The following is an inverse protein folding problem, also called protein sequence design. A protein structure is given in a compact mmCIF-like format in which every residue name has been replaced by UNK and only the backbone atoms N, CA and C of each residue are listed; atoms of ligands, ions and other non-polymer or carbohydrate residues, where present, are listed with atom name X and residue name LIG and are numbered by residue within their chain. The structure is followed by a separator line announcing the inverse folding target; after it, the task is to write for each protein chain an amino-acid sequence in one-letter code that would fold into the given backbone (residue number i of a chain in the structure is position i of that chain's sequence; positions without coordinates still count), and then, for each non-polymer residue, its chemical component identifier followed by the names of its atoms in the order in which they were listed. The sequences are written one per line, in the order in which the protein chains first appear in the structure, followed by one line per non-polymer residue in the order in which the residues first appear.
data_IF_830703912622
#
_entry.id   IF_830703912622
#
_cell.length_a   1.000
_cell.length_b   1.000
_cell.length_c   1.000
_cell.angle_alpha   90.00
_cell.angle_beta   90.00
_cell.angle_gamma   90.00
#
_symmetry.space_group_name_H-M   'P 1'
#
loop_
_entity.id
_entity.type
_entity.pdbx_description
1 polymer ?
#
# COMPACT_ATOMS: atom_id res chain seq x y z
N UNK A 1 10.76 33.25 17.22
CA UNK A 1 11.49 31.33 17.26
C UNK A 1 13.21 31.46 16.63
N UNK A 2 13.26 31.64 17.79
CA UNK A 2 15.20 31.32 17.54
C UNK A 2 15.33 29.76 16.82
N UNK A 3 15.16 29.11 15.97
CA UNK A 3 15.58 27.88 15.62
C UNK A 3 15.96 27.87 13.72
N UNK A 4 16.93 27.93 13.86
CA UNK A 4 17.73 28.29 12.23
C UNK A 4 17.80 26.68 11.83
N UNK A 5 16.74 26.96 11.08
CA UNK A 5 16.70 25.36 10.39
C UNK A 5 17.87 25.34 9.31
N UNK A 6 18.86 24.57 9.45
CA UNK A 6 20.13 25.43 8.11
C UNK A 6 19.53 24.53 6.85
N UNK A 7 18.84 23.39 6.71
CA UNK A 7 18.68 23.00 5.91
C UNK A 7 17.12 21.86 5.62
N UNK A 8 16.37 21.99 4.31
CA UNK A 8 14.89 21.03 4.34
C UNK A 8 15.20 20.82 3.05
N UNK A 9 15.58 19.31 3.14
CA UNK A 9 15.42 19.31 1.60
C UNK A 9 14.94 17.81 1.62
N UNK A 10 13.75 17.87 0.65
CA UNK A 10 12.79 16.80 0.61
C UNK A 10 13.79 15.80 -0.59
N UNK A 11 14.34 14.64 -0.23
CA UNK A 11 14.43 13.81 -0.89
C UNK A 11 13.67 13.11 -2.33
N UNK A 12 14.26 12.65 -3.12
CA UNK A 12 13.33 11.74 -4.46
C UNK A 12 12.38 10.76 -4.02
N UNK A 13 12.75 10.28 -2.55
CA UNK A 13 11.94 9.17 -2.02
C UNK A 13 11.40 9.42 -1.16
N UNK A 14 10.68 11.15 -0.72
CA UNK A 14 9.92 11.57 0.24
C UNK A 14 10.48 11.59 1.66
N UNK A 15 11.64 11.61 1.81
CA UNK A 15 12.76 11.75 2.93
C UNK A 15 12.86 13.21 3.31
N UNK A 16 12.91 13.46 4.47
CA UNK A 16 12.91 15.14 4.91
C UNK A 16 14.33 14.99 5.81
N UNK A 17 15.38 15.73 5.23
CA UNK A 17 16.52 15.56 6.20
C UNK A 17 16.83 17.26 6.52
N UNK A 18 16.52 17.15 8.17
CA UNK A 18 16.77 18.33 8.61
C UNK A 18 18.13 18.26 9.93
N UNK A 19 18.86 19.51 9.72
CA UNK A 19 20.02 19.92 10.50
C UNK A 19 19.70 20.90 11.28
N UNK A 20 20.14 21.02 11.90
CA UNK A 20 20.16 22.21 13.20
C UNK A 20 21.43 22.55 14.03
N UNK A 21 21.87 23.30 14.00
CA UNK A 21 23.01 24.12 14.71
C UNK A 21 22.76 24.46 16.79
N UNK A 22 21.53 24.04 16.77
CA UNK A 22 21.03 24.82 18.17
C UNK A 22 21.34 23.84 19.06
N UNK A 23 21.92 24.01 20.28
CA UNK A 23 22.25 23.41 21.24
C UNK A 23 21.19 23.07 22.67
N UNK A 24 20.24 24.20 22.40
CA UNK A 24 19.06 23.79 23.37
C UNK A 24 17.98 22.49 23.10
N UNK A 25 17.07 22.07 23.57
CA UNK A 25 16.06 21.01 23.70
C UNK A 25 15.34 21.75 22.88
N UNK A 26 14.58 21.22 21.31
CA UNK A 26 14.05 21.69 20.34
C UNK A 26 12.94 21.01 20.51
N UNK A 27 11.31 21.12 19.79
CA UNK A 27 10.77 19.96 19.37
C UNK A 27 10.25 20.52 18.07
N UNK A 28 10.69 18.92 17.08
CA UNK A 28 10.01 18.35 15.25
C UNK A 28 8.70 18.30 15.36
N UNK A 29 8.47 18.96 14.65
CA UNK A 29 7.24 18.62 14.17
C UNK A 29 7.05 18.27 12.89
N UNK A 30 6.56 17.64 12.35
CA UNK A 30 6.42 16.91 10.84
C UNK A 30 4.90 16.81 10.78
N UNK A 31 4.13 17.58 9.76
CA UNK A 31 3.21 17.62 9.25
C UNK A 31 3.14 16.83 7.68
N UNK A 32 2.61 15.79 7.31
CA UNK A 32 2.12 15.65 6.22
C UNK A 32 1.17 16.76 5.47
N UNK A 33 1.25 16.66 4.28
CA UNK A 33 0.36 16.98 3.43
C UNK A 33 -1.34 15.88 4.01
N UNK A 34 -0.86 15.21 4.24
CA UNK A 34 -2.31 14.21 4.59
C UNK A 34 -2.63 13.79 5.78
N UNK A 35 -2.30 15.54 6.97
CA UNK A 35 -2.62 15.63 8.25
C UNK A 35 -1.91 14.57 9.04
N UNK A 36 -1.06 13.68 9.00
CA UNK A 36 -0.13 13.07 9.89
C UNK A 36 0.48 13.90 10.61
N UNK A 37 0.43 13.97 11.91
CA UNK A 37 1.28 15.04 12.90
C UNK A 37 2.32 14.09 13.70
N UNK A 38 3.58 14.32 13.64
CA UNK A 38 4.58 13.46 14.51
C UNK A 38 5.27 14.66 15.05
N UNK A 39 5.18 14.68 16.53
CA UNK A 39 6.24 16.04 17.17
C UNK A 39 6.90 15.05 18.04
N UNK A 40 8.49 15.38 17.81
CA UNK A 40 9.42 14.72 18.49
C UNK A 40 10.15 15.61 18.99
N UNK A 41 10.58 15.29 20.74
CA UNK A 41 10.92 16.25 20.95
C UNK A 41 12.82 15.76 20.96
N UNK A 42 13.52 16.53 20.91
CA UNK A 42 14.78 16.58 20.48
C UNK A 42 15.66 16.93 21.40
N UNK A 43 16.87 16.53 22.04
CA UNK A 43 18.14 16.98 23.12
C UNK A 43 19.29 16.97 22.08
N UNK A 44 19.63 18.10 21.61
CA UNK A 44 20.81 17.73 20.94
C UNK A 44 21.90 17.38 21.76
N UNK A 45 22.75 16.48 20.42
CA UNK A 45 24.10 15.87 21.50
C UNK A 45 25.44 16.07 20.73
N UNK A 46 26.52 15.93 21.46
CA UNK A 46 27.62 15.98 20.25
C UNK A 46 27.77 14.36 19.64
N UNK A 47 27.78 14.10 18.66
CA UNK A 47 27.72 12.91 17.64
C UNK A 47 27.45 13.16 15.97
N UNK A 48 27.59 11.89 15.75
CA UNK A 48 26.77 11.21 14.56
C UNK A 48 25.31 11.79 14.44
N UNK A 49 24.57 12.08 13.34
CA UNK A 49 23.67 12.59 13.54
C UNK A 49 22.97 10.90 13.42
N UNK A 50 21.31 10.79 13.54
CA UNK A 50 20.66 9.81 13.99
C UNK A 50 19.26 9.93 12.16
N UNK A 51 19.65 8.86 11.68
CA UNK A 51 18.35 8.75 10.73
C UNK A 51 17.34 7.45 11.27
N UNK A 52 16.10 8.71 11.52
CA UNK A 52 14.50 7.93 11.94
C UNK A 52 14.08 7.41 10.59
N UNK A 53 13.67 6.29 10.10
CA UNK A 53 12.63 5.75 9.18
C UNK A 53 11.38 6.00 10.02
N UNK A 54 10.39 6.69 9.53
CA UNK A 54 9.14 6.95 9.45
C UNK A 54 8.13 5.95 9.11
N UNK A 55 7.71 4.65 9.74
CA UNK A 55 6.90 3.79 9.16
C UNK A 55 5.67 3.99 9.76
N UNK A 56 4.50 4.49 9.29
CA UNK A 56 3.27 4.81 9.15
C UNK A 56 2.32 4.25 8.35
N UNK A 57 1.69 3.49 9.06
CA UNK A 57 0.32 2.48 8.85
C UNK A 57 -0.86 3.04 8.20
N UNK A 58 -0.63 4.21 9.11
CA UNK A 58 -1.98 5.60 8.98
C UNK A 58 -1.38 6.35 7.99
N UNK A 59 -1.81 6.66 7.02
CA UNK A 59 -1.76 7.69 5.79
C UNK A 59 -3.23 8.51 5.43
N UNK A 60 -3.28 9.50 5.91
CA UNK A 60 -4.56 10.28 5.97
C UNK A 60 -5.22 9.58 4.53
N UNK A 61 -6.51 8.80 4.75
CA UNK A 61 -7.50 8.50 3.50
C UNK A 61 -7.74 9.45 2.89
N UNK A 62 -7.19 8.98 1.80
CA UNK A 62 -7.30 10.16 0.42
C UNK A 62 -9.07 10.67 0.60
N UNK A 63 -9.50 12.03 0.78
CA UNK A 63 -10.68 12.61 0.40
C UNK A 63 -11.71 11.97 -0.65
N UNK A 64 -10.28 12.40 -2.03
CA UNK A 64 -10.97 12.11 -3.23
C UNK A 64 -10.65 10.61 -3.54
N UNK A 65 -10.70 9.60 -2.39
CA UNK A 65 -10.79 8.18 -2.88
C UNK A 65 -12.16 8.00 -1.97
N UNK A 66 -12.49 8.38 -1.41
CA UNK A 66 -13.46 8.49 0.22
C UNK A 66 -14.54 9.12 -0.94
N UNK A 67 -14.71 10.03 -1.16
CA UNK A 67 -15.92 11.01 -2.28
C UNK A 67 -16.49 9.40 -3.16
N UNK A 68 -14.77 9.16 -3.92
CA UNK A 68 -15.01 8.34 -4.96
C UNK A 68 -15.77 6.63 -4.46
N UNK A 69 -15.18 6.07 -3.63
CA UNK A 69 -16.04 5.43 -3.15
C UNK A 69 -17.26 4.91 -2.64
N UNK A 70 -17.81 6.52 -2.60
CA UNK A 70 -18.96 6.64 -1.58
C UNK A 70 -20.49 7.28 -2.77
N UNK A 71 -19.83 7.46 -3.86
CA UNK A 71 -20.46 7.93 -4.91
C UNK A 71 -20.89 6.83 -5.98
N UNK A 72 -20.46 5.58 -6.00
CA UNK A 72 -20.65 4.59 -6.75
C UNK A 72 -21.47 3.54 -6.19
N UNK A 73 -22.55 2.67 -6.61
CA UNK A 73 -23.06 1.19 -6.12
C UNK A 73 -21.93 0.49 -5.90
N UNK A 74 -22.22 -0.26 -4.32
CA UNK A 74 -20.43 -0.72 -4.18
C UNK A 74 -19.97 -1.77 -5.29
N UNK A 75 -20.87 -2.88 -5.88
CA UNK A 75 -20.51 -3.80 -7.00
C UNK A 75 -19.87 -2.98 -8.85
N UNK A 76 -20.39 -1.78 -8.51
CA UNK A 76 -20.00 -1.05 -9.71
C UNK A 76 -18.55 -0.42 -9.76
N UNK A 77 -17.91 -0.30 -8.09
CA UNK A 77 -16.93 0.23 -7.48
C UNK A 77 -15.58 -1.01 -7.83
N UNK A 78 -16.52 -1.94 -7.43
CA UNK A 78 -15.26 -3.09 -7.86
C UNK A 78 -14.87 -3.54 -9.17
N UNK A 79 -16.10 -3.36 -10.33
CA UNK A 79 -15.81 -3.32 -11.39
C UNK A 79 -15.26 -2.42 -11.65
N UNK A 80 -14.92 -1.14 -11.88
CA UNK A 80 -14.31 0.17 -12.06
C UNK A 80 -13.14 -0.03 -11.25
N UNK A 81 -12.68 -0.40 -10.22
CA UNK A 81 -11.39 -1.01 -9.51
C UNK A 81 -10.61 -1.90 -10.84
N UNK A 82 -11.62 -2.99 -10.70
CA UNK A 82 -11.07 -4.60 -11.95
C UNK A 82 -10.43 -3.74 -12.98
N UNK A 83 -11.68 -3.09 -13.90
CA UNK A 83 -11.04 -2.18 -14.99
C UNK A 83 -9.91 -1.52 -15.53
N UNK A 84 -9.62 -0.17 -14.27
CA UNK A 84 -8.90 0.77 -13.92
C UNK A 84 -7.36 -0.47 -13.84
N UNK A 85 -7.09 -1.08 -13.14
CA UNK A 85 -6.01 -2.22 -12.82
C UNK A 85 -5.46 -2.42 -14.03
N UNK A 86 -6.65 -3.78 -14.61
CA UNK A 86 -6.64 -3.79 -15.98
C UNK A 86 -6.05 -3.24 -16.67
N UNK A 87 -6.03 -1.65 -16.84
CA UNK A 87 -5.83 -0.66 -17.78
C UNK A 87 -4.78 -0.44 -17.68
N UNK A 88 -3.87 -0.59 -16.04
CA UNK A 88 -2.44 -0.35 -15.83
C UNK A 88 -3.10 0.90 -15.22
N UNK A 89 -3.92 1.65 -15.11
CA UNK A 89 -4.22 2.80 -14.57
C UNK A 89 -4.65 3.14 -12.99
N UNK A 90 -4.37 3.90 -11.91
CA UNK A 90 -5.01 3.98 -10.43
C UNK A 90 -5.86 4.22 -10.68
N UNK A 91 -6.96 3.77 -9.99
CA UNK A 91 -8.13 4.95 -9.16
C UNK A 91 -7.92 5.80 -8.82
N UNK A 92 -8.61 6.96 -9.37
CA UNK A 92 -8.48 8.44 -8.57
C UNK A 92 -8.51 8.43 -6.68
N UNK A 93 -7.24 8.90 -6.44
CA UNK A 93 -6.80 9.36 -5.06
C UNK A 93 -6.64 7.80 -4.74
N UNK A 94 -5.92 6.82 -5.06
CA UNK A 94 -5.29 5.51 -4.72
C UNK A 94 -3.25 6.13 -4.99
N UNK A 95 -2.77 4.94 -4.48
CA UNK A 95 -1.49 5.30 -4.42
C UNK A 95 -0.96 4.21 -3.84
N UNK A 96 0.07 3.44 -4.52
CA UNK A 96 0.94 2.81 -4.21
C UNK A 96 2.14 2.73 -3.05
N UNK A 97 1.80 1.75 -2.52
CA UNK A 97 2.43 1.56 -0.81
C UNK A 97 3.86 0.78 -1.04
N UNK A 98 4.86 0.42 -0.27
CA UNK A 98 5.13 -0.32 -0.48
C UNK A 98 4.75 -1.96 0.17
N UNK A 99 5.26 -2.95 -0.54
CA UNK A 99 4.94 -4.51 -0.12
C UNK A 99 5.63 -4.67 1.48
N UNK A 100 4.79 -5.49 2.12
CA UNK A 100 5.37 -5.30 3.82
C UNK A 100 5.22 -6.69 4.22
N UNK A 101 3.98 -6.67 4.79
CA UNK A 101 3.03 -8.09 5.46
C UNK A 101 2.07 -8.72 4.76
N UNK A 102 2.05 -8.29 3.24
CA UNK A 102 1.06 -9.31 2.54
C UNK A 102 1.03 -10.68 2.27
N UNK A 103 -0.49 -11.05 2.99
CA UNK A 103 -0.14 -12.53 2.43
C UNK A 103 -1.45 -13.27 1.41
N UNK A 104 -1.30 -13.78 0.81
CA UNK A 104 -2.71 -14.68 0.30
C UNK A 104 -2.09 -16.29 0.50
N UNK A 105 -3.28 -17.00 1.00
CA UNK A 105 -3.36 -18.55 1.02
C UNK A 105 -3.47 -18.79 -0.37
N UNK A 106 -2.85 -19.65 -0.72
CA UNK A 106 -3.13 -20.04 -2.29
C UNK A 106 -3.46 -21.54 -1.78
N UNK A 107 -4.24 -21.72 -3.30
CA UNK A 107 -4.78 -23.27 -2.94
C UNK A 107 -3.22 -24.31 -3.17
N UNK A 108 -3.74 -25.68 -2.46
CA UNK A 108 -2.62 -26.83 -2.86
C UNK A 108 -1.76 -26.67 -4.03
N UNK A 109 -0.33 -26.91 -4.16
CA UNK A 109 0.64 -26.84 -5.43
C UNK A 109 0.69 -24.99 -5.61
N UNK A 110 0.00 -24.10 -5.44
CA UNK A 110 0.00 -22.94 -5.91
C UNK A 110 0.83 -22.46 -4.61
N UNK A 111 2.27 -21.21 -5.56
CA UNK A 111 3.04 -20.04 -4.93
C UNK A 111 2.20 -18.92 -4.95
N UNK A 112 1.95 -17.84 -3.94
CA UNK A 112 1.80 -16.91 -4.12
C UNK A 112 2.72 -15.67 -3.35
N UNK A 113 3.13 -14.91 -3.70
CA UNK A 113 3.98 -13.75 -3.53
C UNK A 113 3.28 -12.09 -3.91
N UNK A 114 3.17 -11.31 -2.88
CA UNK A 114 2.73 -10.02 -3.21
C UNK A 114 3.75 -9.49 -3.68
N UNK A 115 3.45 -8.54 -5.08
CA UNK A 115 4.13 -7.48 -5.17
C UNK A 115 4.18 -6.80 -6.16
N UNK A 116 3.00 -5.49 -5.42
CA UNK A 116 2.02 -4.90 -5.27
C UNK A 116 1.42 -4.39 -4.45
N UNK A 117 1.24 -2.85 -3.97
CA UNK A 117 0.49 -3.02 -3.02
C UNK A 117 -0.63 -1.36 -2.89
N UNK A 118 -1.54 -1.67 -2.99
CA UNK A 118 -2.10 0.37 -3.47
C UNK A 118 -3.74 0.27 -2.65
N UNK A 119 -3.98 1.28 -1.86
CA UNK A 119 -4.29 1.89 -0.86
C UNK A 119 -5.40 3.41 -1.24
N UNK A 120 -6.68 3.06 -1.34
CA UNK A 120 -7.80 4.02 -1.27
C UNK A 120 -8.24 4.60 0.01
N UNK A 121 -9.07 4.94 0.25
CA UNK A 121 -9.68 5.31 1.84
C UNK A 121 -10.32 4.23 2.75
N UNK A 122 -11.08 3.33 1.93
CA UNK A 122 -11.57 2.04 3.28
C UNK A 122 -10.98 0.81 2.18
N UNK A 123 -10.51 1.04 1.08
CA UNK A 123 -10.17 0.01 0.12
C UNK A 123 -8.56 -0.26 0.23
N UNK A 124 -8.19 -1.56 0.68
CA UNK A 124 -6.51 -1.67 -0.24
C UNK A 124 -7.06 -2.62 -0.62
N UNK A 125 -5.80 -3.36 -2.18
CA UNK A 125 -5.61 -3.60 -3.16
C UNK A 125 -4.02 -4.05 -3.45
N UNK A 126 -4.02 -5.75 -3.38
CA UNK A 126 -2.67 -5.77 -3.17
C UNK A 126 -2.67 -6.98 -4.69
N UNK A 127 -1.81 -6.96 -5.71
CA UNK A 127 -1.14 -8.27 -6.60
C UNK A 127 -0.83 -9.02 -6.03
N UNK A 128 -0.92 -10.16 -6.24
CA UNK A 128 -0.34 -11.08 -5.92
C UNK A 128 0.15 -11.69 -7.65
N UNK A 129 1.64 -12.39 -7.40
CA UNK A 129 1.79 -13.67 -8.40
C UNK A 129 1.62 -14.54 -8.08
N UNK A 130 0.86 -15.74 -8.46
CA UNK A 130 0.74 -16.43 -8.29
C UNK A 130 0.92 -17.65 -9.33
N UNK A 131 1.97 -18.91 -8.66
CA UNK A 131 2.85 -19.86 -9.61
C UNK A 131 2.06 -21.11 -9.35
N UNK A 132 1.82 -22.41 -10.40
CA UNK A 132 1.64 -23.16 -10.00
C UNK A 132 2.99 -24.15 -10.23
N UNK A 133 3.25 -24.50 -9.29
CA UNK A 133 4.32 -25.41 -8.44
C UNK A 133 4.64 -26.56 -9.33
N UNK A 134 3.57 -27.23 -9.51
CA UNK A 134 3.00 -28.96 -9.61
C UNK A 134 3.54 -28.79 -11.00
N UNK A 135 3.88 -30.06 -11.62
CA UNK A 135 3.86 -30.75 -12.49
C UNK A 135 2.73 -30.85 -13.53
N UNK A 136 1.14 -30.67 -13.15
CA UNK A 136 0.44 -30.71 -13.63
C UNK A 136 -0.57 -29.87 -14.09
N UNK A 137 -1.41 -29.22 -14.69
CA UNK A 137 -2.60 -28.31 -14.84
C UNK A 137 -3.13 -28.38 -13.23
N UNK A 138 -3.68 -27.70 -12.81
CA UNK A 138 -4.72 -27.10 -11.95
C UNK A 138 -5.50 -26.15 -12.01
N UNK A 139 -6.84 -26.77 -12.03
CA UNK A 139 -8.10 -25.79 -11.61
C UNK A 139 -7.95 -24.92 -10.55
N UNK A 140 -8.47 -23.19 -11.17
CA UNK A 140 -8.63 -22.47 -10.39
C UNK A 140 -9.81 -21.75 -10.18
N UNK A 141 -10.16 -21.17 -9.51
CA UNK A 141 -11.43 -19.70 -9.45
C UNK A 141 -10.95 -18.82 -8.66
N UNK A 142 -11.63 -17.80 -8.72
CA UNK A 142 -11.72 -16.92 -7.74
C UNK A 142 -12.09 -16.61 -6.60
N UNK A 143 -12.64 -17.56 -6.35
CA UNK A 143 -12.90 -18.46 -5.21
C UNK A 143 -12.23 -18.71 -4.14
N UNK A 144 -11.12 -19.96 -4.90
CA UNK A 144 -10.38 -20.40 -4.05
C UNK A 144 -8.70 -19.51 -3.13
N UNK A 145 -9.10 -17.99 -3.61
CA UNK A 145 -8.03 -17.12 -2.76
C UNK A 145 -8.75 -16.29 -2.16
N UNK A 146 -10.29 -16.55 -1.78
CA UNK A 146 -11.11 -15.78 -0.79
C UNK A 146 -10.40 -15.85 0.69
N UNK A 147 -10.54 -15.40 1.15
CA UNK A 147 -10.17 -15.33 2.68
C UNK A 147 -11.33 -14.24 3.82
N UNK A 148 -11.20 -14.68 5.29
CA UNK A 148 -12.07 -13.34 5.69
C UNK A 148 -11.22 -11.96 5.50
N UNK A 149 -11.87 -10.72 5.08
CA UNK A 149 -11.62 -9.66 5.00
C UNK A 149 -11.06 -9.46 3.63
N UNK A 150 -11.44 -10.54 2.75
CA UNK A 150 -11.20 -10.31 1.30
C UNK A 150 -12.60 -9.77 0.73
N UNK A 151 -13.19 -8.12 0.21
CA UNK A 151 -13.96 -8.04 -0.51
C UNK A 151 -13.82 -8.59 -2.22
N UNK A 152 -12.92 -8.44 -2.88
CA UNK A 152 -13.09 -9.33 -4.22
C UNK A 152 -11.94 -9.95 -4.62
N UNK A 153 -11.78 -11.05 -5.06
CA UNK A 153 -10.74 -11.60 -6.14
C UNK A 153 -11.10 -11.55 -7.35
N UNK A 154 -10.04 -11.05 -8.50
CA UNK A 154 -9.86 -10.97 -9.76
C UNK A 154 -8.33 -11.40 -10.32
N UNK A 155 -8.91 -12.30 -11.63
CA UNK A 155 -7.45 -12.77 -12.23
C UNK A 155 -6.87 -11.56 -13.40
N UNK A 156 -5.87 -11.78 -13.52
CA UNK A 156 -5.59 -11.14 -14.61
C UNK A 156 -6.06 -10.96 -15.73
N UNK A 157 -6.14 -12.33 -16.15
CA UNK A 157 -6.97 -12.92 -17.04
C UNK A 157 -7.90 -13.74 -16.63
N UNK A 158 -9.07 -14.29 -17.49
CA UNK A 158 -10.30 -15.54 -17.25
C UNK A 158 -9.51 -16.58 -17.48
N UNK A 159 -9.16 -17.23 -16.15
CA UNK A 159 -8.44 -18.55 -16.74
C UNK A 159 -9.04 -19.70 -15.81
N UNK A 160 -9.69 -20.90 -15.65
CA UNK A 160 -9.91 -21.56 -15.44
C UNK A 160 -9.03 -22.98 -14.70
N UNK A 161 -7.93 -22.53 -15.13
CA UNK A 161 -6.93 -23.43 -15.26
C UNK A 161 -5.27 -22.88 -15.37
N UNK A 162 -4.41 -23.62 -14.16
CA UNK A 162 -3.05 -22.60 -14.42
C UNK A 162 -2.22 -23.61 -15.19
N UNK A 163 -1.61 -23.62 -15.94
CA UNK A 163 -0.50 -25.08 -16.41
C UNK A 163 0.46 -25.18 -15.72
N UNK A 164 1.13 -25.92 -15.41
CA UNK A 164 2.37 -26.26 -14.86
C UNK A 164 3.02 -25.28 -15.20
N UNK A 165 3.88 -24.82 -14.07
CA UNK A 165 5.21 -23.88 -14.15
C UNK A 165 4.49 -22.51 -14.76
N UNK A 166 3.02 -22.15 -14.82
CA UNK A 166 2.61 -20.99 -15.27
C UNK A 166 2.41 -19.85 -14.59
N UNK A 167 2.68 -18.64 -14.55
CA UNK A 167 2.34 -17.99 -13.51
C UNK A 167 0.80 -16.72 -13.97
N UNK A 168 0.15 -15.90 -13.01
CA UNK A 168 -0.43 -15.38 -13.26
C UNK A 168 -0.78 -14.12 -12.06
N UNK A 169 -1.35 -13.10 -12.76
CA UNK A 169 -1.48 -12.08 -11.49
C UNK A 169 -3.04 -12.77 -10.94
N UNK A 170 -2.69 -12.47 -9.62
CA UNK A 170 -4.15 -12.41 -8.67
C UNK A 170 -4.64 -10.96 -7.91
N UNK A 171 -5.35 -9.99 -8.29
CA UNK A 171 -5.67 -9.00 -7.80
C UNK A 171 -6.35 -9.18 -6.29
N UNK A 172 -6.22 -8.57 -5.27
CA UNK A 172 -6.97 -9.24 -3.92
C UNK A 172 -7.80 -7.87 -3.46
N UNK A 173 -9.14 -7.11 -3.42
CA UNK A 173 -9.32 -6.40 -2.45
C UNK A 173 -9.68 -6.70 -1.21
N UNK A 174 -9.58 -5.96 -0.24
CA UNK A 174 -9.76 -5.86 1.36
C UNK A 174 -10.04 -4.63 1.79
N UNK A 175 -10.61 -4.71 2.68
CA UNK A 175 -11.36 -3.35 3.64
C UNK A 175 -9.42 -3.00 4.13
N UNK A 176 -9.43 -1.91 3.96
CA UNK A 176 -8.64 -1.02 4.40
C UNK A 176 -8.43 -0.58 5.74
N UNK A 177 -7.87 0.12 6.56
CA UNK A 177 -7.65 -0.27 7.78
C UNK A 177 -7.68 1.64 8.47
N UNK A 178 -8.80 1.84 7.56
CA UNK A 178 -9.59 3.25 7.52
C UNK A 178 -10.95 2.45 8.30
N UNK A 179 -10.82 2.20 9.71
CA UNK A 179 -11.82 1.94 10.97
C UNK A 179 -12.50 0.27 10.78
#
# INVERSE_FOLDING_TARGET
LDGALTNNEQTASGGVVVATVNKKPFTFILETERGLNLSIQAVPREGAGRTIQLVSDLRGTGEEAGAWETSTPYESLLVTISQAVRGGKLPAGWYQVPVTKETLQAPAGLSSVADAVWTGNHLKMVRFAVENKTLSALNIRESDFWQPGTRAVMFSQPASQLLAGARMDVYVIRDGEGN
#
